data_IF_093089078570
#
_entry.id   IF_093089078570
#
_cell.length_a   1.000
_cell.length_b   1.000
_cell.length_c   1.000
_cell.angle_alpha   90.00
_cell.angle_beta   90.00
_cell.angle_gamma   90.00
#
_symmetry.space_group_name_H-M   'P 1'
#
loop_
_entity.id
_entity.type
_entity.pdbx_description
1 polymer ?
#
# COMPACT_ATOMS: atom_id res chain seq x y z
N UNK A 1 0.71 2.36 1.98
CA UNK A 1 0.50 3.38 0.92
C UNK A 1 -0.70 3.87 0.55
N UNK A 2 -1.32 4.64 -0.31
CA UNK A 2 -2.42 4.97 -1.33
C UNK A 2 -2.65 3.72 -1.94
N UNK A 3 -2.08 3.04 -2.92
CA UNK A 3 -1.98 2.08 -3.30
C UNK A 3 -2.49 0.40 -2.84
N UNK A 4 -3.23 -0.49 -3.38
CA UNK A 4 -3.32 -1.92 -2.91
C UNK A 4 -2.25 -3.13 -3.24
N UNK A 5 -1.54 -1.99 -3.88
CA UNK A 5 -0.10 -3.49 -4.38
C UNK A 5 0.47 -4.23 -3.41
N UNK A 6 0.62 -3.36 -1.93
CA UNK A 6 1.12 -4.11 -1.13
C UNK A 6 0.38 -5.45 -0.73
N UNK A 7 -0.85 -5.60 -1.02
CA UNK A 7 -1.63 -6.51 -0.49
C UNK A 7 -1.52 -7.78 -1.18
N UNK A 8 -1.34 -7.33 -2.54
CA UNK A 8 -0.86 -8.26 -3.77
C UNK A 8 0.05 -8.79 -3.57
N UNK A 9 1.34 -7.98 -2.85
CA UNK A 9 2.53 -8.93 -2.57
C UNK A 9 2.43 -9.57 -1.37
N UNK A 10 1.42 -9.51 -0.61
CA UNK A 10 1.27 -10.14 0.72
C UNK A 10 1.96 -9.59 1.97
N UNK A 11 1.18 -8.26 1.81
CA UNK A 11 1.65 -7.58 3.17
C UNK A 11 0.26 -7.88 4.10
N UNK A 12 -0.10 -8.26 5.32
CA UNK A 12 -0.54 -8.81 6.26
C UNK A 12 -1.39 -7.29 6.73
N UNK A 13 -0.71 -6.33 6.44
CA UNK A 13 -1.64 -5.01 7.02
C UNK A 13 -0.98 -3.93 5.95
N UNK A 14 -2.54 -3.00 5.17
CA UNK A 14 -1.73 -2.16 4.57
C UNK A 14 -2.87 -0.90 5.65
N UNK A 15 -1.99 0.01 5.66
CA UNK A 15 -1.87 1.24 6.24
C UNK A 15 -2.13 2.64 5.53
N UNK A 16 -3.72 3.30 4.97
CA UNK A 16 -4.07 4.26 3.88
C UNK A 16 -4.17 5.43 4.78
N UNK A 17 -3.64 6.35 4.03
CA UNK A 17 -4.27 7.86 4.19
C UNK A 17 -2.75 8.79 5.21
N UNK A 18 -2.26 7.46 5.61
CA UNK A 18 -0.99 8.42 6.78
C UNK A 18 -0.60 9.44 6.40
N UNK A 19 -0.13 9.50 5.36
CA UNK A 19 0.98 10.66 4.43
C UNK A 19 -0.19 12.02 3.95
N UNK A 20 -1.82 12.16 4.46
CA UNK A 20 -2.81 13.00 4.15
C UNK A 20 -3.80 12.91 4.77
N UNK A 21 -3.64 12.70 6.08
CA UNK A 21 -4.19 13.00 7.37
C UNK A 21 -4.59 14.58 7.07
N UNK A 22 -5.75 14.90 7.76
CA UNK A 22 -6.24 16.26 8.01
C UNK A 22 -7.64 16.52 7.49
N UNK A 23 -7.71 17.62 7.70
CA UNK A 23 -9.07 18.36 6.87
C UNK A 23 -8.70 19.12 5.86
N UNK A 24 -9.29 19.13 4.98
CA UNK A 24 -8.97 19.44 3.37
C UNK A 24 -10.29 20.13 3.38
N UNK A 25 -9.68 21.54 2.76
CA UNK A 25 -11.34 22.44 2.01
C UNK A 25 -11.19 21.84 0.29
N UNK A 26 -12.02 20.71 -0.01
CA UNK A 26 -12.57 21.06 -1.60
C UNK A 26 -12.09 22.35 -2.28
N UNK A 27 -11.88 22.41 -3.64
CA UNK A 27 -11.56 23.11 -4.47
C UNK A 27 -12.74 23.84 -4.83
N UNK A 28 -13.50 25.07 -5.07
CA UNK A 28 -14.16 25.66 -5.10
C UNK A 28 -15.91 25.14 -4.88
N UNK A 29 -15.60 24.87 -3.34
CA UNK A 29 -16.73 24.31 -2.23
C UNK A 29 -16.32 24.37 -1.08
N UNK A 30 -17.35 24.74 -0.39
CA UNK A 30 -17.52 25.18 1.08
C UNK A 30 -17.68 24.03 1.81
N UNK A 31 -16.88 23.00 2.03
CA UNK A 31 -17.26 21.41 2.42
C UNK A 31 -15.57 21.08 3.08
N UNK A 32 -15.66 21.11 4.25
CA UNK A 32 -14.19 20.25 4.30
C UNK A 32 -14.09 18.59 4.32
N UNK A 33 -13.17 18.13 3.96
CA UNK A 33 -13.49 16.17 3.81
C UNK A 33 -12.07 16.44 5.48
N UNK A 34 -12.67 15.73 6.08
CA UNK A 34 -11.83 15.22 7.08
C UNK A 34 -11.30 13.61 6.61
N UNK A 35 -9.80 13.41 6.26
CA UNK A 35 -9.31 12.01 5.94
C UNK A 35 -8.76 11.18 6.90
N UNK A 36 -8.97 10.50 7.51
CA UNK A 36 -8.60 9.29 8.61
C UNK A 36 -7.59 8.59 8.04
N UNK A 37 -6.79 7.83 8.90
CA UNK A 37 -5.94 6.39 8.99
C UNK A 37 -7.16 5.58 8.54
N UNK A 38 -6.77 4.85 7.41
CA UNK A 38 -7.56 3.69 7.11
C UNK A 38 -6.48 2.28 7.58
N UNK A 39 -7.17 1.21 7.90
CA UNK A 39 -6.30 -0.30 8.30
C UNK A 39 -7.20 -1.12 7.82
N UNK A 40 -6.45 -1.81 6.77
CA UNK A 40 -6.64 -2.90 6.02
C UNK A 40 -6.08 -4.11 6.11
N UNK A 41 -6.61 -5.28 6.98
CA UNK A 41 -6.12 -6.94 7.30
C UNK A 41 -6.32 -7.38 6.09
N UNK A 42 -5.27 -7.90 5.14
CA UNK A 42 -5.38 -9.05 4.43
C UNK A 42 -6.24 -10.28 4.68
N UNK A 43 -6.18 -11.30 5.66
CA UNK A 43 -6.57 -11.81 6.22
C UNK A 43 -8.16 -11.59 6.16
N UNK A 44 -8.52 -10.39 6.83
CA UNK A 44 -10.34 -10.32 7.24
C UNK A 44 -10.43 -10.07 5.33
N UNK A 45 -9.68 -9.10 4.64
CA UNK A 45 -9.92 -8.78 2.95
C UNK A 45 -10.65 -10.24 2.52
N UNK A 46 -9.18 -11.58 2.62
CA UNK A 46 -9.94 -12.50 1.86
C UNK A 46 -10.65 -13.45 2.75
N UNK A 47 -11.10 -13.25 3.69
CA UNK A 47 -12.22 -14.07 4.53
C UNK A 47 -13.80 -13.56 3.93
N UNK A 48 -13.62 -12.22 3.73
CA UNK A 48 -14.63 -11.77 4.01
C UNK A 48 -14.97 -11.52 2.38
N UNK A 49 -14.38 -11.57 1.48
CA UNK A 49 -14.47 -12.16 0.11
C UNK A 49 -14.21 -13.68 -0.60
N UNK A 50 -13.84 -14.46 0.57
CA UNK A 50 -14.59 -15.82 0.81
C UNK A 50 -12.97 -15.81 -0.86
N UNK A 51 -11.88 -15.31 -0.88
CA UNK A 51 -10.66 -15.78 -1.75
C UNK A 51 -9.32 -16.21 -1.35
N UNK A 52 -8.93 -16.29 -1.86
CA UNK A 52 -7.60 -16.83 -1.88
C UNK A 52 -6.53 -15.43 -2.53
N UNK A 53 -5.33 -15.75 -2.05
CA UNK A 53 -3.91 -14.57 -2.26
C UNK A 53 -3.97 -14.24 -3.38
N UNK A 54 -3.91 -16.00 -4.26
CA UNK A 54 -3.88 -15.75 -5.74
C UNK A 54 -4.99 -15.53 -6.47
N UNK A 55 -6.26 -15.65 -5.72
CA UNK A 55 -7.44 -15.32 -6.43
C UNK A 55 -7.11 -13.84 -6.91
N UNK A 56 -7.13 -13.09 -5.75
CA UNK A 56 -7.19 -11.62 -5.48
C UNK A 56 -6.08 -11.07 -6.35
N UNK A 57 -5.00 -11.32 -6.94
CA UNK A 57 -3.85 -11.41 -7.71
C UNK A 57 -4.77 -11.33 -9.23
N UNK A 58 -5.26 -12.48 -9.12
CA UNK A 58 -5.89 -12.73 -11.04
C UNK A 58 -7.01 -11.42 -10.85
N UNK A 59 -8.00 -11.18 -9.85
CA UNK A 59 -9.00 -9.84 -10.00
C UNK A 59 -7.78 -8.68 -10.01
N UNK A 60 -6.73 -8.76 -9.51
CA UNK A 60 -6.07 -7.13 -10.21
C UNK A 60 -5.36 -7.49 -11.11
N UNK A 61 -5.18 -8.57 -12.03
CA UNK A 61 -4.42 -8.73 -13.46
C UNK A 61 -5.77 -8.33 -14.40
N UNK A 62 -6.95 -9.00 -14.06
CA UNK A 62 -7.75 -8.60 -14.87
C UNK A 62 -8.77 -7.18 -14.89
N UNK A 63 -8.56 -6.35 -13.61
CA UNK A 63 -8.82 -5.17 -13.91
C UNK A 63 -7.33 -3.79 -14.31
N UNK A 64 -6.56 -4.85 -14.03
CA UNK A 64 -4.88 -4.04 -14.86
C UNK A 64 -3.98 -3.75 -13.55
N UNK A 65 -2.67 -3.94 -13.55
CA UNK A 65 -2.00 -3.82 -12.79
C UNK A 65 -0.91 -3.31 -13.27
N UNK A 66 0.12 -2.56 -13.03
CA UNK A 66 1.66 -1.60 -13.80
C UNK A 66 2.30 -2.68 -14.35
N UNK A 67 2.04 -3.49 -14.15
CA UNK A 67 2.26 -4.75 -15.39
C UNK A 67 1.82 -4.85 -16.46
N UNK A 68 0.53 -4.91 -16.63
CA UNK A 68 -0.85 -4.95 -17.57
C UNK A 68 -1.89 -3.67 -17.29
N UNK A 69 -1.21 -2.54 -17.67
CA UNK A 69 -2.23 -1.16 -17.15
C UNK A 69 -3.29 -1.70 -18.06
N UNK A 70 -4.02 -1.76 -18.73
CA UNK A 70 -4.80 -1.82 -19.57
C UNK A 70 -5.87 -3.09 -19.07
N UNK A 71 -5.54 -3.96 -18.25
CA UNK A 71 -6.32 -4.94 -17.65
C UNK A 71 -7.07 -5.51 -19.22
N UNK A 72 -8.47 -6.32 -18.78
CA UNK A 72 -8.93 -6.64 -19.92
C UNK A 72 -10.10 -5.49 -19.59
N UNK A 73 -10.22 -5.61 -20.95
CA UNK A 73 -11.10 -4.21 -21.61
C UNK A 73 -12.98 -4.63 -20.95
N UNK A 74 -13.23 -3.26 -20.54
CA UNK A 74 -14.78 -3.68 -19.70
C UNK A 74 -14.66 -4.60 -18.81
N UNK A 75 -13.53 -4.75 -18.19
CA UNK A 75 -13.61 -5.99 -17.05
C UNK A 75 -13.21 -4.70 -15.96
N UNK A 76 -14.46 -4.47 -15.01
CA UNK A 76 -14.18 -3.68 -13.87
C UNK A 76 -14.46 -4.47 -12.55
N UNK A 77 -14.01 -4.16 -11.34
CA UNK A 77 -13.52 -4.66 -9.81
C UNK A 77 -14.92 -5.48 -9.68
N UNK A 78 -16.03 -5.32 -10.11
CA UNK A 78 -17.07 -6.52 -9.78
C UNK A 78 -16.79 -7.50 -10.57
N UNK A 79 -16.87 -7.31 -12.14
CA UNK A 79 -17.06 -8.44 -13.03
C UNK A 79 -15.56 -9.09 -12.64
N UNK A 80 -14.50 -8.94 -12.80
CA UNK A 80 -13.10 -9.58 -12.11
C UNK A 80 -13.39 -10.46 -11.17
N UNK A 81 -14.13 -10.05 -10.29
CA UNK A 81 -14.03 -10.61 -8.59
C UNK A 81 -15.64 -11.87 -8.97
N UNK A 82 -16.63 -11.34 -9.81
CA UNK A 82 -17.36 -12.77 -10.36
C UNK A 82 -16.76 -14.05 -10.85
N UNK A 83 -15.83 -13.49 -12.07
CA UNK A 83 -15.41 -14.74 -12.99
C UNK A 83 -14.75 -15.09 -11.94
N UNK A 84 -13.49 -14.88 -10.87
CA UNK A 84 -12.36 -15.50 -10.24
C UNK A 84 -13.26 -16.21 -9.59
N UNK A 85 -14.32 -15.60 -9.04
CA UNK A 85 -14.80 -15.98 -7.91
C UNK A 85 -15.98 -17.88 -8.03
N UNK A 86 -15.96 -17.45 -9.49
CA UNK A 86 -16.94 -18.90 -10.23
C UNK A 86 -15.62 -19.81 -10.71
N UNK A 87 -14.79 -19.13 -11.65
CA UNK A 87 -13.96 -20.42 -12.52
C UNK A 87 -13.03 -20.68 -11.42
N UNK A 88 -12.52 -20.05 -10.52
CA UNK A 88 -11.22 -20.09 -9.59
C UNK A 88 -10.24 -19.61 -10.14
N UNK A 89 -9.79 -18.79 -11.67
CA UNK A 89 -8.49 -18.76 -12.17
C UNK A 89 -8.96 -18.05 -13.57
N UNK A 90 -8.17 -17.07 -13.99
CA UNK A 90 -8.43 -16.55 -15.17
C UNK A 90 -8.01 -17.33 -16.34
N UNK A 91 -7.54 -18.62 -16.57
CA UNK A 91 -7.51 -19.17 -17.72
C UNK A 91 -8.71 -20.05 -17.59
N UNK A 92 -9.45 -20.76 -16.89
CA UNK A 92 -10.67 -21.07 -16.63
C UNK A 92 -11.96 -20.17 -17.25
N UNK A 93 -11.49 -19.13 -16.78
CA UNK A 93 -12.73 -17.62 -16.99
C UNK A 93 -12.74 -17.68 -18.91
N UNK A 94 -11.30 -18.05 -19.54
CA UNK A 94 -11.24 -18.36 -21.17
C UNK A 94 -11.86 -19.37 -21.57
N UNK A 95 -11.23 -20.08 -20.93
CA UNK A 95 -12.00 -21.85 -21.55
C UNK A 95 -13.66 -21.51 -21.45
N UNK A 96 -14.16 -20.71 -20.41
CA UNK A 96 -15.45 -20.93 -20.26
C UNK A 96 -16.09 -20.13 -21.53
N UNK A 97 -15.48 -19.63 -22.03
CA UNK A 97 -15.66 -17.96 -22.96
C UNK A 97 -15.88 -16.53 -22.57
N UNK A 98 -15.90 -16.61 -21.24
CA UNK A 98 -16.46 -15.21 -20.38
C UNK A 98 -15.39 -14.27 -21.02
N UNK A 99 -14.10 -14.72 -21.19
CA UNK A 99 -13.09 -13.76 -21.09
C UNK A 99 -12.54 -14.55 -23.02
N UNK A 100 -13.03 -13.60 -23.92
CA UNK A 100 -12.02 -13.36 -25.40
C UNK A 100 -10.42 -14.07 -25.16
N UNK A 101 -10.14 -14.81 -25.45
CA UNK A 101 -8.62 -15.12 -25.76
C UNK A 101 -7.82 -13.77 -25.95
N UNK A 102 -8.21 -13.17 -27.22
CA UNK A 102 -7.42 -11.91 -27.79
C UNK A 102 -7.24 -10.84 -26.96
N UNK A 103 -8.02 -10.74 -26.17
CA UNK A 103 -7.97 -9.60 -24.87
C UNK A 103 -6.75 -10.07 -24.37
N UNK A 104 -5.91 -11.26 -23.75
CA UNK A 104 -5.07 -11.30 -23.00
C UNK A 104 -4.02 -11.51 -24.20
N UNK A 105 -3.60 -10.27 -24.29
CA UNK A 105 -2.14 -10.12 -24.55
C UNK A 105 -0.89 -9.85 -24.04
N UNK A 106 -0.72 -10.55 -22.62
CA UNK A 106 0.17 -9.77 -21.69
C UNK A 106 -0.06 -11.49 -20.86
N UNK A 107 1.35 -12.16 -20.58
CA UNK A 107 1.39 -13.38 -19.74
C UNK A 107 1.38 -13.06 -18.43
N UNK A 108 0.18 -13.79 -18.44
CA UNK A 108 -0.43 -13.90 -16.81
C UNK A 108 0.07 -14.63 -15.63
N UNK A 109 0.26 -15.43 -16.06
CA UNK A 109 1.41 -16.47 -15.37
C UNK A 109 2.30 -15.94 -14.53
N UNK A 110 3.45 -15.12 -15.66
CA UNK A 110 4.65 -14.25 -15.51
C UNK A 110 3.81 -13.62 -14.46
N UNK A 111 2.86 -12.35 -14.45
CA UNK A 111 2.90 -11.29 -13.55
C UNK A 111 2.01 -11.65 -12.20
N UNK A 112 1.39 -13.30 -11.94
CA UNK A 112 1.36 -13.91 -11.79
C UNK A 112 2.50 -14.00 -9.97
N UNK A 113 3.18 -14.88 -10.81
CA UNK A 113 4.42 -14.76 -10.22
C UNK A 113 5.10 -14.02 -9.38
N UNK A 114 5.47 -12.38 -10.26
CA UNK A 114 5.59 -11.19 -10.12
C UNK A 114 5.07 -11.08 -8.74
N UNK A 115 3.81 -11.31 -8.35
CA UNK A 115 3.32 -10.87 -7.07
C UNK A 115 3.19 -12.02 -6.02
N UNK A 116 3.55 -12.87 -6.47
CA UNK A 116 3.22 -14.51 -5.74
C UNK A 116 4.77 -14.73 -5.05
N UNK A 117 6.04 -14.46 -5.89
CA UNK A 117 7.28 -14.53 -5.67
C UNK A 117 8.37 -13.35 -5.77
N UNK A 118 7.69 -11.93 -5.05
CA UNK A 118 8.28 -10.73 -5.65
C UNK A 118 10.03 -10.85 -4.94
N UNK A 119 10.92 -10.62 -5.65
CA UNK A 119 12.52 -10.31 -5.24
C UNK A 119 12.21 -9.56 -4.32
N UNK A 120 12.93 -10.00 -3.04
CA UNK A 120 12.87 -9.29 -1.54
C UNK A 120 13.92 -9.39 -0.87
N UNK A 121 15.10 -8.38 -0.43
CA UNK A 121 15.97 -8.64 0.33
C UNK A 121 15.41 -8.56 2.10
N UNK A 122 16.02 -9.44 2.21
CA UNK A 122 16.31 -9.24 3.67
C UNK A 122 17.55 -8.52 4.47
N UNK A 123 16.76 -7.27 5.41
CA UNK A 123 17.64 -6.74 5.89
C UNK A 123 18.86 -6.91 6.43
N UNK A 124 19.97 -6.58 6.19
CA UNK A 124 21.08 -7.23 6.94
C UNK A 124 21.45 -6.56 8.10
N UNK A 125 20.98 -5.42 8.24
CA UNK A 125 20.89 -4.58 9.52
C UNK A 125 19.71 -4.36 10.59
N UNK A 126 19.54 -4.18 11.63
CA UNK A 126 18.19 -4.03 12.15
C UNK A 126 18.04 -2.42 11.85
N UNK A 127 16.61 -2.80 11.30
CA UNK A 127 15.54 -1.03 11.19
C UNK A 127 15.81 -0.35 12.32
N UNK A 128 16.51 0.43 12.97
CA UNK A 128 16.45 1.50 13.97
C UNK A 128 16.61 2.78 13.77
N UNK A 129 16.32 3.45 14.38
CA UNK A 129 15.68 5.10 13.87
C UNK A 129 17.23 5.82 14.68
N UNK A 130 18.30 6.15 14.26
CA UNK A 130 19.26 6.58 14.09
C UNK A 130 18.69 8.18 14.21
N UNK A 131 19.87 9.06 15.39
CA UNK A 131 19.59 10.43 15.51
C UNK A 131 19.73 11.14 14.35
N UNK A 132 18.77 12.39 14.05
CA UNK A 132 19.01 12.83 13.10
C UNK A 132 20.23 14.07 13.14
N UNK A 133 20.78 14.29 11.67
CA UNK A 133 21.89 15.17 11.64
C UNK A 133 21.64 16.30 11.38
N UNK A 134 21.51 17.41 12.27
CA UNK A 134 20.89 18.39 12.20
C UNK A 134 21.58 19.90 11.04
N UNK A 135 23.15 19.36 10.80
CA UNK A 135 23.77 19.98 10.18
C UNK A 135 23.47 19.92 8.33
N UNK A 136 23.53 18.87 8.14
CA UNK A 136 23.25 17.98 6.81
C UNK A 136 21.63 18.29 6.31
N UNK A 137 20.91 18.22 7.39
CA UNK A 137 19.78 18.55 7.29
C UNK A 137 18.94 19.87 7.02
N UNK A 138 19.76 20.95 7.69
CA UNK A 138 20.09 22.63 7.31
C UNK A 138 20.95 22.62 6.05
N UNK A 139 21.72 21.72 5.44
CA UNK A 139 22.94 21.67 4.47
C UNK A 139 21.60 21.92 3.20
N UNK A 140 20.61 20.64 3.02
CA UNK A 140 19.87 20.02 2.19
C UNK A 140 18.76 21.20 1.95
N UNK A 141 17.89 21.42 3.18
CA UNK A 141 16.22 21.79 2.92
C UNK A 141 16.56 23.43 3.26
N UNK A 142 17.54 24.11 3.51
CA UNK A 142 17.95 25.89 3.82
C UNK A 142 18.61 26.57 2.75
N UNK A 143 19.72 25.52 2.39
CA UNK A 143 21.09 26.30 1.51
C UNK A 143 20.78 25.65 0.13
N UNK A 144 20.36 24.40 0.03
CA UNK A 144 19.98 24.18 -1.16
C UNK A 144 18.68 24.68 -1.79
N UNK A 145 17.52 24.01 -0.81
CA UNK A 145 16.06 23.84 -1.29
C UNK A 145 15.42 25.40 -1.04
N UNK A 146 16.42 26.37 -0.19
CA UNK A 146 15.68 27.95 0.48
C UNK A 146 14.40 27.74 1.27
N UNK A 147 14.22 26.32 2.27
CA UNK A 147 12.93 26.66 3.18
C UNK A 147 13.56 27.80 4.24
N UNK A 148 12.42 28.12 5.08
CA UNK A 148 12.61 28.30 6.24
C UNK A 148 13.42 28.27 7.22
N UNK A 149 14.90 28.83 7.60
CA UNK A 149 15.21 27.72 8.74
C UNK A 149 15.34 28.01 10.10
N UNK A 150 13.65 28.63 10.73
CA UNK A 150 13.71 28.93 11.36
C UNK A 150 12.60 27.79 12.04
N UNK A 151 11.75 27.07 10.88
CA UNK A 151 10.96 26.48 10.55
C UNK A 151 11.68 25.29 10.45
N UNK A 152 12.59 25.12 9.66
CA UNK A 152 13.15 23.59 9.85
C UNK A 152 14.18 23.34 10.86
N UNK A 153 14.31 24.49 12.07
CA UNK A 153 15.10 24.26 13.37
C UNK A 153 13.86 23.75 14.21
N UNK A 154 12.52 24.80 14.35
CA UNK A 154 11.71 23.98 14.95
C UNK A 154 10.98 22.39 14.65
N UNK A 155 11.18 21.77 13.21
CA UNK A 155 11.05 20.81 13.13
C UNK A 155 11.79 19.72 13.49
N UNK A 156 13.61 19.75 13.54
CA UNK A 156 14.23 19.21 14.09
C UNK A 156 14.16 18.91 15.47
N UNK A 157 13.43 19.85 16.22
CA UNK A 157 13.47 19.94 17.79
C UNK A 157 12.14 19.13 17.98
N UNK A 158 11.34 19.10 17.11
CA UNK A 158 10.07 18.20 17.31
C UNK A 158 9.98 16.79 16.91
N UNK A 159 10.88 16.18 15.90
CA UNK A 159 11.78 14.95 15.72
C UNK A 159 12.14 14.68 16.76
N UNK A 160 13.45 14.85 17.15
CA UNK A 160 14.06 14.44 18.42
C UNK A 160 13.22 14.32 19.64
N UNK A 161 12.21 14.90 19.88
CA UNK A 161 11.11 14.85 20.94
C UNK A 161 10.73 13.75 20.74
N UNK A 162 9.53 13.48 19.49
CA UNK A 162 8.98 12.41 19.30
C UNK A 162 9.81 11.59 18.96
N UNK A 163 11.19 11.10 18.62
CA UNK A 163 12.38 10.00 18.66
C UNK A 163 12.09 9.59 20.51
N UNK A 164 12.20 10.33 21.18
CA UNK A 164 12.78 10.21 22.32
C UNK A 164 11.48 9.22 23.24
N UNK A 165 10.23 9.93 22.46
CA UNK A 165 9.20 9.33 23.54
C UNK A 165 8.34 8.11 22.84
N UNK A 166 8.87 7.75 21.28
CA UNK A 166 8.70 6.86 20.33
C UNK A 166 9.61 5.32 20.80
N UNK A 167 11.22 5.80 21.29
CA UNK A 167 12.02 4.71 22.12
C UNK A 167 11.58 4.11 23.16
N UNK A 168 10.69 5.21 24.08
CA UNK A 168 9.88 5.31 25.12
C UNK A 168 8.95 3.68 24.88
N UNK A 169 8.14 3.93 23.94
CA UNK A 169 7.02 3.14 23.65
C UNK A 169 7.34 1.78 23.25
N UNK A 170 8.24 1.64 22.81
CA UNK A 170 8.95 0.51 22.03
C UNK A 170 9.45 -0.33 23.29
N UNK A 171 9.74 -0.15 24.49
CA UNK A 171 10.14 -0.86 25.36
C UNK A 171 8.90 -1.27 26.17
N UNK A 172 7.66 -0.64 25.80
CA UNK A 172 6.27 -0.98 26.92
C UNK A 172 5.84 -2.03 26.21
N UNK A 173 5.59 -2.95 26.82
CA UNK A 173 4.32 -4.02 26.40
C UNK A 173 3.14 -3.55 26.47
N UNK A 174 2.19 -4.37 25.80
CA UNK A 174 0.41 -4.78 25.94
C UNK A 174 0.12 -4.97 27.34
N UNK A 175 -0.29 -4.54 27.98
CA UNK A 175 -1.17 -5.12 29.21
C UNK A 175 -1.82 -6.54 28.74
N UNK A 176 -2.52 -6.83 27.61
CA UNK A 176 -2.69 -7.38 26.60
C UNK A 176 -2.30 -8.74 26.47
N UNK A 177 -0.87 -8.76 26.58
CA UNK A 177 0.15 -9.91 26.78
C UNK A 177 0.04 -10.98 28.17
N UNK A 178 -0.32 -9.98 29.20
CA UNK A 178 -0.30 -10.74 30.53
C UNK A 178 -2.18 -11.35 31.18
N UNK A 179 -3.10 -11.63 29.87
CA UNK A 179 -4.25 -12.09 29.69
C UNK A 179 -4.43 -13.21 28.89
#
# INVERSE_FOLDING_TARGET
SQDYDSLLFGAKTLIRNLTVTGKRKLPNKDVYVEVKPERIDLDQVLKTLGITREQLIDIAILIGTDYDPEGIKGVGPKTAYRLIKKYGKIEKAVEAGEIPKREITFDVEKIRELFLKPEVITPSEPLEMGSPNDEEVIAILVNEHNFNEERVRNGLDRLKRAMREAKGFSRQTGLDQWF
#
